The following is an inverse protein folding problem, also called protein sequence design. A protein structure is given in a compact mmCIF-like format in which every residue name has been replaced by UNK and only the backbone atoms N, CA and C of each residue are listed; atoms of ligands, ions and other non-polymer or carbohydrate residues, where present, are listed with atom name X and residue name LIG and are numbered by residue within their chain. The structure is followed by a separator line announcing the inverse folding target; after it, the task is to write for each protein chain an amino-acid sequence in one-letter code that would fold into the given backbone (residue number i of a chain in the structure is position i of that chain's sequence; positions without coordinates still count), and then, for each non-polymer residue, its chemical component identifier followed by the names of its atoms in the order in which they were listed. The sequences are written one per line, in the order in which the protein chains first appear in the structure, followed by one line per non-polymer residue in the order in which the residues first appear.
data_IF_366340148845
#
_entry.id   IF_366340148845
#
_cell.length_a   1.000
_cell.length_b   1.000
_cell.length_c   1.000
_cell.angle_alpha   90.00
_cell.angle_beta   90.00
_cell.angle_gamma   90.00
#
_symmetry.space_group_name_H-M   'P 1'
#
loop_
_entity.id
_entity.type
_entity.pdbx_description
1 polymer ?
#
# COMPACT_ATOMS: atom_id res chain seq x y z
N UNK A 1 -27.53 23.07 12.48
CA UNK A 1 -25.92 22.54 13.01
C UNK A 1 -25.54 21.41 11.86
N UNK A 2 -24.44 21.78 11.63
CA UNK A 2 -23.91 20.63 10.57
C UNK A 2 -22.66 19.73 11.70
N UNK A 3 -23.52 18.50 11.21
CA UNK A 3 -21.83 17.45 12.21
C UNK A 3 -20.92 17.00 11.04
N UNK A 4 -19.61 16.65 11.17
CA UNK A 4 -19.51 15.60 10.55
C UNK A 4 -19.06 14.04 11.16
N UNK A 5 -19.75 13.04 10.69
CA UNK A 5 -19.22 11.72 11.06
C UNK A 5 -18.53 11.13 9.97
N UNK A 6 -17.37 10.02 11.05
CA UNK A 6 -15.70 9.78 9.81
C UNK A 6 -15.85 8.43 10.57
N UNK A 7 -15.49 7.55 9.96
CA UNK A 7 -14.92 6.01 10.05
C UNK A 7 -13.63 5.85 9.73
N UNK A 8 -13.02 5.81 10.95
CA UNK A 8 -11.40 5.63 10.87
C UNK A 8 -11.20 4.19 10.83
N UNK A 9 -10.26 3.85 9.71
CA UNK A 9 -9.67 2.52 9.49
C UNK A 9 -8.27 2.93 9.95
N UNK A 10 -7.97 3.60 10.60
CA UNK A 10 -6.97 3.62 11.21
C UNK A 10 -5.38 3.90 10.26
N UNK A 11 -5.05 2.50 9.58
CA UNK A 11 -4.17 2.46 8.88
C UNK A 11 -3.64 3.03 7.67
N UNK A 12 -4.43 3.71 7.03
CA UNK A 12 -4.39 4.62 5.94
C UNK A 12 -3.66 5.90 6.04
N UNK A 13 -3.53 6.17 7.97
CA UNK A 13 -3.08 7.80 8.11
C UNK A 13 -2.13 7.50 9.00
N UNK A 14 -1.56 6.51 9.15
CA UNK A 14 -0.06 6.10 10.03
C UNK A 14 0.64 6.57 8.88
N UNK A 15 1.85 6.92 9.09
CA UNK A 15 3.18 7.56 8.18
C UNK A 15 3.55 6.53 7.56
N UNK A 16 3.29 4.67 7.14
CA UNK A 16 3.60 3.89 6.66
C UNK A 16 2.17 3.96 5.28
N UNK A 17 1.28 4.25 6.07
CA UNK A 17 0.27 3.96 5.03
C UNK A 17 0.07 5.21 4.16
N UNK A 18 0.17 6.43 4.61
CA UNK A 18 0.23 7.68 4.14
C UNK A 18 1.49 7.80 2.85
N UNK A 19 2.47 7.61 3.32
CA UNK A 19 3.71 7.31 2.39
C UNK A 19 3.39 6.42 1.25
N UNK A 20 2.75 5.21 1.36
CA UNK A 20 2.57 4.12 0.49
C UNK A 20 1.64 4.77 -0.10
N UNK A 21 0.69 5.25 -0.15
CA UNK A 21 -0.90 5.91 -0.46
C UNK A 21 -0.17 7.25 -2.11
N UNK A 22 0.68 7.91 -0.88
CA UNK A 22 1.30 9.05 -1.56
C UNK A 22 2.05 8.88 -2.78
N UNK A 23 3.49 7.41 -2.63
CA UNK A 23 4.35 7.07 -3.42
C UNK A 23 3.53 6.47 -4.49
N UNK A 24 2.68 5.50 -4.28
CA UNK A 24 1.76 4.74 -5.54
C UNK A 24 0.78 5.93 -6.13
N UNK A 25 0.79 7.34 -5.89
CA UNK A 25 0.19 8.22 -6.81
C UNK A 25 0.94 8.58 -7.59
N UNK A 26 2.16 9.40 -6.52
CA UNK A 26 3.13 10.02 -7.40
C UNK A 26 4.03 9.15 -8.18
N UNK A 27 4.23 7.61 -8.54
CA UNK A 27 4.74 6.81 -9.06
C UNK A 27 3.55 7.03 -10.50
N UNK A 28 2.21 6.68 -10.16
CA UNK A 28 1.35 6.79 -11.31
C UNK A 28 1.58 8.24 -12.34
N UNK A 29 1.93 9.29 -11.51
CA UNK A 29 2.17 10.72 -11.80
C UNK A 29 2.92 10.68 -12.98
N UNK A 30 4.19 10.09 -12.44
CA UNK A 30 5.28 10.27 -13.29
C UNK A 30 5.71 9.11 -14.44
N UNK A 31 5.16 7.90 -14.10
CA UNK A 31 5.62 6.59 -15.39
C UNK A 31 3.94 7.15 -16.60
N UNK A 32 2.75 7.73 -16.05
CA UNK A 32 2.05 7.53 -16.82
C UNK A 32 0.85 5.73 -16.83
N UNK A 33 1.71 5.27 -16.19
CA UNK A 33 0.89 3.98 -16.06
C UNK A 33 0.65 3.26 -14.45
N UNK A 34 -0.68 2.93 -14.92
CA UNK A 34 -0.78 1.94 -13.45
C UNK A 34 -0.58 0.62 -13.21
N UNK A 35 -0.17 0.52 -12.04
CA UNK A 35 0.44 -0.47 -12.04
C UNK A 35 0.02 -1.96 -12.24
N UNK A 36 0.57 -2.93 -12.97
CA UNK A 36 0.11 -3.92 -14.13
C UNK A 36 0.09 -5.52 -13.53
N UNK A 37 0.56 -5.62 -11.93
CA UNK A 37 -0.13 -6.46 -11.03
C UNK A 37 0.28 -5.94 -9.84
N UNK A 38 -0.62 -6.80 -8.71
CA UNK A 38 0.12 -6.69 -7.38
C UNK A 38 -0.78 -7.60 -6.09
N UNK A 39 -0.34 -7.60 -4.90
CA UNK A 39 -0.68 -8.37 -4.11
C UNK A 39 -1.46 -7.43 -2.50
N UNK A 40 -1.97 -8.05 -1.91
CA UNK A 40 -2.45 -7.82 -0.69
C UNK A 40 -2.61 -9.11 -0.12
N UNK A 41 -1.32 -9.26 1.02
CA UNK A 41 -1.76 -10.28 2.20
C UNK A 41 -2.29 -9.53 3.19
N UNK A 42 -3.24 -10.07 4.20
CA UNK A 42 -3.87 -9.72 5.09
C UNK A 42 -4.87 -10.86 5.98
N UNK A 43 -5.21 -10.58 7.23
CA UNK A 43 -6.01 -11.52 7.91
C UNK A 43 -7.89 -10.97 7.92
N UNK A 44 -9.10 -11.48 8.31
CA UNK A 44 -9.96 -11.18 8.72
C UNK A 44 -10.28 -9.42 9.37
N UNK A 45 -9.37 -9.70 10.52
CA UNK A 45 -8.87 -8.77 11.23
C UNK A 45 -9.01 -7.21 10.89
N UNK A 46 -8.02 -7.58 9.94
CA UNK A 46 -7.35 -6.07 8.89
C UNK A 46 -7.67 -6.28 7.11
N UNK A 47 -8.55 -6.95 7.04
CA UNK A 47 -9.20 -7.13 5.90
C UNK A 47 -9.51 -5.39 5.85
N UNK A 48 -10.56 -4.80 6.12
CA UNK A 48 -11.09 -3.24 6.38
C UNK A 48 -9.85 -2.38 5.46
N UNK A 49 -9.12 -2.35 6.73
CA UNK A 49 -7.94 -0.95 6.66
C UNK A 49 -6.96 -1.41 5.50
N UNK A 50 -6.88 -2.82 5.24
CA UNK A 50 -6.35 -3.15 3.66
C UNK A 50 -6.84 -2.52 2.57
N UNK A 51 -7.96 -3.02 2.22
CA UNK A 51 -8.48 -2.56 1.59
C UNK A 51 -8.96 -0.87 1.41
N UNK A 52 -9.34 -0.15 2.41
CA UNK A 52 -9.08 1.03 2.53
C UNK A 52 -7.83 1.96 1.96
N UNK A 53 -6.85 1.04 2.19
CA UNK A 53 -5.45 1.66 1.63
C UNK A 53 -5.06 1.46 0.49
N UNK A 54 -5.53 0.63 -0.01
CA UNK A 54 -5.26 -0.24 -1.82
C UNK A 54 -6.47 0.68 -2.13
N UNK A 55 -7.54 1.34 -2.22
CA UNK A 55 -8.98 2.05 -2.59
C UNK A 55 -8.04 3.20 -2.62
N UNK A 56 -7.51 3.83 -1.38
CA UNK A 56 -6.82 5.27 -1.29
C UNK A 56 -5.79 5.21 -2.41
N UNK A 57 -4.95 4.51 -2.53
CA UNK A 57 -3.94 4.54 -3.38
C UNK A 57 -3.98 4.48 -4.65
N UNK A 58 -5.26 3.48 -5.28
CA UNK A 58 -5.71 3.51 -5.97
C UNK A 58 -6.43 4.67 -7.20
N UNK A 59 -6.97 5.06 -6.23
CA UNK A 59 -8.08 6.25 -6.51
C UNK A 59 -9.59 5.52 -6.47
N UNK A 60 -9.75 4.20 -6.24
CA UNK A 60 -11.32 3.77 -6.68
C UNK A 60 -12.00 3.78 -5.76
N UNK A 61 -13.68 4.09 -5.80
CA UNK A 61 -14.30 3.58 -5.42
C UNK A 61 -14.86 2.52 -5.21
N UNK A 62 -15.12 1.67 -3.66
CA UNK A 62 -15.50 0.51 -3.34
C UNK A 62 -16.32 -0.58 -4.35
N UNK A 63 -17.61 0.35 -4.72
CA UNK A 63 -18.43 -0.45 -5.68
C UNK A 63 -17.81 -0.54 -7.55
N UNK A 64 -16.60 0.27 -7.39
CA UNK A 64 -15.68 -0.42 -8.39
C UNK A 64 -15.46 -1.57 -8.62
N UNK A 65 -15.26 -2.63 -6.86
CA UNK A 65 -14.29 -3.48 -6.97
C UNK A 65 -15.35 -4.69 -7.10
N UNK A 66 -14.99 -5.77 -7.71
CA UNK A 66 -15.56 -7.52 -7.92
C UNK A 66 -14.72 -7.47 -7.18
N UNK A 67 -15.11 -8.88 -6.54
CA UNK A 67 -14.12 -10.33 -5.85
C UNK A 67 -14.90 -11.61 -6.09
N UNK A 68 -13.82 -11.67 -6.71
CA UNK A 68 -13.98 -13.59 -7.29
C UNK A 68 -13.08 -14.58 -6.43
N UNK A 69 -13.56 -15.97 -6.05
CA UNK A 69 -12.78 -16.62 -5.30
C UNK A 69 -11.62 -17.48 -6.85
N UNK A 70 -10.49 -17.16 -6.21
CA UNK A 70 -9.59 -18.02 -7.16
C UNK A 70 -8.73 -19.50 -6.67
N UNK A 71 -9.27 -19.10 -5.58
CA UNK A 71 -8.43 -20.75 -5.17
C UNK A 71 -8.83 -20.77 -3.67
N UNK A 72 -9.49 -21.94 -2.58
CA UNK A 72 -9.89 -21.75 -1.52
C UNK A 72 -8.55 -23.16 -0.86
N UNK A 73 -7.62 -22.44 -0.19
CA UNK A 73 -6.36 -22.97 0.26
C UNK A 73 -6.38 -22.92 2.01
N UNK A 74 -5.86 -23.56 2.49
CA UNK A 74 -5.79 -23.47 4.11
C UNK A 74 -4.09 -22.77 4.60
N UNK A 75 -3.55 -22.28 5.11
CA UNK A 75 -4.18 -20.79 5.98
C UNK A 75 -5.29 -20.05 5.05
N UNK A 76 -4.26 -19.47 3.73
CA UNK A 76 -4.86 -18.26 3.44
C UNK A 76 -5.77 -19.15 1.77
N UNK A 77 -7.02 -18.02 1.89
CA UNK A 77 -7.90 -17.87 0.52
C UNK A 77 -7.23 -17.32 -0.19
N UNK A 78 -7.19 -17.31 -1.54
CA UNK A 78 -7.17 -16.58 -2.51
C UNK A 78 -8.17 -16.03 -3.59
N UNK A 79 -8.39 -14.62 -3.37
CA UNK A 79 -9.06 -13.50 -4.38
C UNK A 79 -8.62 -12.86 -5.51
N UNK A 80 -9.56 -12.90 -6.26
CA UNK A 80 -9.24 -12.09 -7.40
C UNK A 80 -10.01 -10.33 -7.01
N UNK A 81 -9.17 -9.58 -7.11
CA UNK A 81 -10.27 -8.17 -6.62
C UNK A 81 -10.06 -7.53 -8.37
N UNK A 82 -11.04 -7.79 -9.20
CA UNK A 82 -11.12 -6.84 -10.81
C UNK A 82 -11.57 -5.40 -10.11
N UNK A 83 -10.92 -4.19 -10.63
CA UNK A 83 -11.24 -2.86 -10.77
C UNK A 83 -11.11 -2.56 -12.05
N UNK A 84 -11.62 -1.29 -12.43
CA UNK A 84 -11.34 -0.51 -13.49
C UNK A 84 -9.99 -0.31 -13.93
N UNK A 85 -9.30 -0.19 -13.20
CA UNK A 85 -7.48 -0.58 -13.34
C UNK A 85 -6.98 -1.65 -13.51
N UNK A 86 -7.42 -2.74 -13.57
CA UNK A 86 -6.92 -3.93 -13.53
C UNK A 86 -7.26 -4.86 -12.78
N UNK A 87 -6.71 -6.02 -12.09
CA UNK A 87 -6.85 -7.29 -11.25
C UNK A 87 -5.37 -7.35 -10.52
N UNK A 88 -5.87 -7.51 -8.87
CA UNK A 88 -5.33 -7.51 -8.22
C UNK A 88 -5.59 -8.84 -7.38
N UNK A 89 -4.35 -9.65 -6.32
CA UNK A 89 -4.63 -10.47 -5.89
C UNK A 89 -4.62 -10.39 -4.45
N UNK A 90 -5.93 -11.00 -3.52
CA UNK A 90 -5.62 -10.41 -2.43
C UNK A 90 -5.74 -11.83 -2.01
N UNK A 91 -4.47 -12.38 -0.92
CA UNK A 91 -4.40 -13.68 -0.18
C UNK A 91 -5.26 -13.31 1.31
N UNK A 92 -6.30 -14.08 1.63
CA UNK A 92 -7.01 -13.75 2.71
C UNK A 92 -6.65 -14.76 3.88
N UNK A 93 -6.39 -14.55 5.32
CA UNK A 93 -6.66 -15.52 6.17
C UNK A 93 -7.83 -16.23 6.46
N UNK A 94 -8.24 -17.37 6.40
CA UNK A 94 -8.96 -17.97 6.03
C UNK A 94 -9.92 -18.15 7.78
N UNK A 95 -8.82 -18.16 8.63
CA UNK A 95 -9.41 -18.63 10.14
C UNK A 95 -9.24 -17.75 11.31
N UNK A 96 -9.73 -18.01 12.06
CA UNK A 96 -9.78 -16.85 13.66
C UNK A 96 -9.89 -17.92 14.53
N UNK A 97 -9.55 -17.50 15.92
CA UNK A 97 -10.12 -17.82 17.08
C UNK A 97 -11.39 -17.39 17.71
N UNK A 98 -12.25 -17.73 17.74
CA UNK A 98 -13.57 -17.65 18.29
C UNK A 98 -13.30 -16.89 19.51
N UNK A 99 -12.52 -17.40 20.48
CA UNK A 99 -12.22 -16.83 21.90
C UNK A 99 -11.17 -15.57 22.07
N UNK A 100 -10.61 -15.66 20.88
CA UNK A 100 -9.79 -14.43 21.06
C UNK A 100 -9.81 -13.70 19.25
N UNK A 101 -10.87 -13.20 18.90
CA UNK A 101 -10.84 -12.83 17.53
C UNK A 101 -9.56 -11.80 17.16
N UNK A 102 -9.37 -11.11 17.75
CA UNK A 102 -8.70 -9.99 17.50
C UNK A 102 -7.09 -10.50 17.20
N UNK A 103 -7.06 -10.90 17.90
CA UNK A 103 -5.41 -11.63 17.75
C UNK A 103 -5.01 -12.86 16.72
N UNK A 104 -3.81 -13.73 16.90
CA UNK A 104 -3.67 -14.72 15.83
C UNK A 104 -3.42 -13.88 14.40
N UNK A 105 -3.07 -13.10 13.59
CA UNK A 105 -3.01 -12.27 12.08
C UNK A 105 -1.97 -13.17 11.60
N UNK A 106 -1.75 -13.79 10.99
CA UNK A 106 -0.45 -14.63 10.47
C UNK A 106 0.00 -13.01 9.83
N UNK A 107 -0.39 -12.49 8.90
CA UNK A 107 -0.43 -10.97 8.41
C UNK A 107 -0.98 -10.21 8.97
N UNK A 108 -0.99 -8.64 9.21
CA UNK A 108 -1.57 -7.88 9.34
C UNK A 108 -1.62 -7.01 7.80
N UNK A 109 -0.75 -6.67 7.82
CA UNK A 109 -0.89 -5.62 6.21
C UNK A 109 0.44 -6.32 5.56
N UNK A 110 0.30 -6.95 4.08
CA UNK A 110 1.58 -6.56 3.13
C UNK A 110 1.16 -6.28 1.88
N UNK A 111 1.46 -5.22 1.33
CA UNK A 111 1.09 -4.68 -0.20
C UNK A 111 2.04 -4.72 -1.47
N UNK A 112 2.34 -5.26 -2.05
CA UNK A 112 3.10 -5.22 -3.59
C UNK A 112 2.04 -4.34 -4.84
N UNK A 113 2.76 -3.45 -5.43
CA UNK A 113 1.98 -2.83 -6.84
C UNK A 113 3.29 -2.80 -7.80
N UNK A 114 3.29 -3.52 -8.89
CA UNK A 114 4.07 -3.41 -9.61
C UNK A 114 3.73 -3.11 -11.22
N UNK A 115 4.96 -1.89 -11.51
CA UNK A 115 4.80 -1.74 -13.09
C UNK A 115 6.26 -2.64 -13.62
N UNK A 116 6.36 -1.96 -14.76
CA UNK A 116 7.57 -2.51 -15.61
C UNK A 116 9.12 -2.51 -14.86
N UNK A 117 8.95 -1.24 -14.46
CA UNK A 117 10.11 -0.54 -13.88
C UNK A 117 10.40 -0.90 -12.45
N UNK A 118 9.57 -1.82 -11.53
CA UNK A 118 10.09 -1.92 -10.11
C UNK A 118 8.28 -1.86 -9.77
N UNK A 119 8.57 -2.16 -8.81
CA UNK A 119 7.33 -2.52 -7.51
C UNK A 119 7.75 -1.48 -6.15
N UNK A 120 6.59 -0.92 -5.74
CA UNK A 120 6.37 -0.93 -4.35
C UNK A 120 5.93 -1.79 -3.51
N UNK A 121 6.69 -1.79 -2.42
CA UNK A 121 6.26 -2.81 -1.17
C UNK A 121 5.74 -1.89 0.09
N UNK A 122 4.98 -2.42 0.54
CA UNK A 122 4.68 -1.93 2.55
C UNK A 122 4.77 -3.63 2.89
N UNK A 123 5.26 -3.96 3.86
CA UNK A 123 6.30 -5.03 4.10
C UNK A 123 5.60 -5.66 5.55
N UNK A 124 4.50 -4.31 6.27
CA UNK A 124 4.31 -4.39 7.66
C UNK A 124 3.57 -3.33 7.78
N UNK A 125 2.12 -3.41 8.72
CA UNK A 125 1.27 -2.41 8.83
C UNK A 125 1.52 -1.20 9.62
N UNK A 126 3.14 -1.11 9.96
CA UNK A 126 4.28 0.64 9.98
C UNK A 126 5.41 0.34 9.27
N UNK A 127 5.18 -0.40 7.91
CA UNK A 127 6.43 -0.08 7.10
C UNK A 127 7.16 -1.31 7.03
N UNK A 128 8.72 -1.76 6.62
CA UNK A 128 9.00 -0.74 5.63
C UNK A 128 8.32 0.01 4.52
N UNK A 129 8.04 0.98 4.03
CA UNK A 129 8.05 1.47 2.53
C UNK A 129 9.03 1.66 1.34
N UNK A 130 8.80 0.69 0.89
CA UNK A 130 10.12 0.37 -0.66
C UNK A 130 9.67 0.26 -1.76
N UNK A 131 10.70 0.91 -2.19
CA UNK A 131 10.22 1.09 -3.92
C UNK A 131 11.87 0.27 -4.72
N UNK A 132 11.63 -0.98 -5.61
CA UNK A 132 12.67 -1.91 -5.90
C UNK A 132 12.77 -1.34 -6.99
N UNK A 133 14.01 -1.34 -7.79
CA UNK A 133 14.18 -1.04 -9.37
C UNK A 133 14.27 -2.22 -9.90
N UNK A 134 13.15 -2.39 -11.31
CA UNK A 134 13.55 -3.59 -11.83
C UNK A 134 14.79 -3.42 -12.62
N UNK A 135 15.64 -4.53 -12.86
CA UNK A 135 17.22 -4.22 -13.92
C UNK A 135 16.56 -4.46 -15.16
N UNK A 136 17.06 -3.44 -16.17
CA UNK A 136 17.02 -3.07 -17.16
C UNK A 136 17.79 -2.83 -18.01
N UNK A 137 18.50 -3.35 -18.98
CA UNK A 137 19.63 -3.15 -19.51
C UNK A 137 19.36 -3.10 -21.33
N UNK A 138 19.69 -1.59 -21.33
CA UNK A 138 19.16 -1.37 -23.04
C UNK A 138 19.94 -1.59 -23.71
N UNK A 139 19.82 -2.97 -24.64
CA UNK A 139 20.29 -3.14 -25.72
C UNK A 139 21.78 -4.01 -25.44
N UNK A 140 21.02 -5.15 -24.44
CA UNK A 140 21.52 -6.24 -23.87
C UNK A 140 22.01 -7.26 -24.94
N UNK A 141 20.94 -7.49 -25.55
CA UNK A 141 21.16 -8.48 -26.74
C UNK A 141 22.28 -8.21 -27.69
N UNK A 142 22.18 -7.06 -28.00
CA UNK A 142 23.10 -6.30 -29.06
C UNK A 142 24.72 -6.35 -28.49
N UNK A 143 24.69 -6.33 -27.31
CA UNK A 143 26.10 -6.68 -26.67
C UNK A 143 26.94 -7.71 -26.59
N UNK A 144 27.68 -8.27 -27.33
CA UNK A 144 29.14 -8.76 -27.10
C UNK A 144 30.27 -8.86 -25.86
N UNK A 145 29.58 -7.91 -25.07
CA UNK A 145 30.57 -8.00 -23.54
C UNK A 145 29.84 -8.70 -22.39
N UNK A 146 30.37 -9.26 -21.74
CA UNK A 146 29.86 -9.80 -20.69
C UNK A 146 29.77 -7.84 -19.53
N UNK A 147 28.47 -8.04 -18.68
CA UNK A 147 27.36 -6.97 -17.93
C UNK A 147 29.14 -6.36 -17.33
N UNK A 148 29.74 -7.51 -16.51
CA UNK A 148 30.72 -6.75 -15.92
C UNK A 148 32.41 -5.70 -16.96
N UNK A 149 32.30 -6.21 -17.99
CA UNK A 149 33.16 -5.55 -19.47
C UNK A 149 32.29 -4.25 -19.65
N UNK A 150 31.02 -4.50 -20.00
CA UNK A 150 30.99 -2.82 -20.32
C UNK A 150 30.77 -2.21 -19.68
N UNK A 151 31.25 -0.78 -19.81
CA UNK A 151 31.01 0.49 -19.18
C UNK A 151 29.69 0.39 -18.06
N UNK A 152 30.38 1.35 -16.74
CA UNK A 152 29.29 1.66 -15.70
C UNK A 152 28.17 2.31 -16.77
N UNK A 153 26.99 1.52 -17.10
CA UNK A 153 25.72 2.35 -17.91
C UNK A 153 24.99 2.97 -16.60
N UNK A 154 24.60 4.35 -17.05
CA UNK A 154 23.43 5.05 -16.25
C UNK A 154 22.45 3.89 -15.35
N UNK A 155 22.03 2.70 -16.07
CA UNK A 155 21.24 1.80 -15.20
C UNK A 155 21.49 0.72 -14.10
N UNK A 156 23.59 0.84 -14.50
CA UNK A 156 23.89 0.13 -13.63
C UNK A 156 24.01 1.20 -11.88
N UNK A 157 23.86 2.51 -12.03
CA UNK A 157 24.32 3.07 -10.77
C UNK A 157 23.20 3.61 -10.03
N UNK A 158 21.81 3.19 -11.01
CA UNK A 158 20.62 3.22 -10.18
C UNK A 158 20.67 2.39 -8.61
N UNK A 159 19.74 2.45 -7.75
CA UNK A 159 20.11 1.98 -6.38
C UNK A 159 18.70 0.65 -6.92
N UNK A 160 19.23 -0.17 -6.46
CA UNK A 160 18.54 -1.34 -6.09
C UNK A 160 16.85 -1.30 -5.55
N UNK A 161 17.23 -0.79 -4.49
CA UNK A 161 16.31 -0.19 -3.90
C UNK A 161 16.08 1.29 -2.95
N UNK A 162 14.62 2.08 -2.62
CA UNK A 162 14.39 3.00 -2.10
C UNK A 162 13.56 3.02 -0.71
N UNK A 163 13.97 3.14 0.23
CA UNK A 163 13.28 3.21 1.72
C UNK A 163 12.61 4.78 1.66
N UNK A 164 11.45 4.46 1.24
CA UNK A 164 10.67 5.54 1.88
C UNK A 164 10.33 5.69 3.78
N UNK A 165 10.15 4.76 4.02
CA UNK A 165 9.90 4.34 5.57
C UNK A 165 10.84 3.30 6.25
N UNK A 166 11.00 3.75 7.08
CA UNK A 166 11.67 2.54 8.25
C UNK A 166 10.66 2.89 9.36
N UNK A 167 10.60 1.04 9.67
CA UNK A 167 9.31 0.99 10.36
C UNK A 167 9.71 1.58 12.16
N UNK A 168 9.00 1.46 12.63
CA UNK A 168 9.23 2.01 14.55
C UNK A 168 9.95 0.64 15.04
N UNK A 169 10.87 1.00 15.99
CA UNK A 169 11.56 -0.23 16.80
C UNK A 169 11.30 -1.26 16.90
N UNK A 170 10.07 -1.21 18.04
CA UNK A 170 8.97 -1.82 18.70
C UNK A 170 7.27 -1.59 18.42
N UNK A 171 6.98 -2.79 19.15
CA UNK A 171 5.26 -2.61 19.37
C UNK A 171 4.94 -1.48 19.97
N UNK A 172 6.31 -1.42 21.56
CA UNK A 172 5.45 0.18 22.22
C UNK A 172 5.19 1.02 21.67
N UNK A 173 6.74 0.96 20.61
CA UNK A 173 7.04 2.35 20.23
C UNK A 173 5.46 2.80 19.35
N UNK A 174 5.24 1.82 18.34
CA UNK A 174 3.96 1.95 17.52
C UNK A 174 2.97 2.20 18.72
N UNK A 175 2.44 1.39 19.83
CA UNK A 175 1.30 2.04 20.26
C UNK A 175 1.68 3.08 21.01
N UNK A 176 2.65 3.63 22.02
CA UNK A 176 3.15 5.23 22.24
C UNK A 176 3.07 5.96 21.30
N UNK A 177 3.76 5.94 20.09
CA UNK A 177 3.56 7.18 19.14
C UNK A 177 3.42 6.68 18.06
N UNK A 178 3.98 5.81 17.29
CA UNK A 178 2.91 5.51 15.67
C UNK A 178 1.14 5.79 15.51
N UNK A 179 0.68 4.59 16.34
CA UNK A 179 -0.89 5.18 16.26
C UNK A 179 -1.34 6.26 17.26
N UNK A 180 -1.16 6.79 17.88
CA UNK A 180 -1.62 8.11 18.42
C UNK A 180 -1.48 9.19 17.35
N UNK A 181 -0.46 9.59 16.33
CA UNK A 181 0.26 10.28 15.78
C UNK A 181 -0.76 9.74 14.61
N UNK A 182 -1.27 8.75 14.10
CA UNK A 182 -2.07 8.58 13.19
C UNK A 182 -3.35 9.08 13.46
N UNK A 183 -4.29 9.04 14.51
CA UNK A 183 -5.38 9.73 14.84
C UNK A 183 -5.01 11.33 15.18
N UNK A 184 -4.30 11.80 15.81
CA UNK A 184 -3.77 13.50 15.51
C UNK A 184 -3.36 13.73 14.22
N UNK A 185 -3.06 13.04 13.15
CA UNK A 185 -3.25 13.28 11.71
C UNK A 185 -4.38 13.85 11.03
N UNK A 186 -5.06 12.61 11.77
CA UNK A 186 -6.60 12.07 11.25
C UNK A 186 -7.01 13.66 11.52
N UNK A 187 -7.33 14.10 13.09
CA UNK A 187 -7.93 14.97 13.60
C UNK A 187 -7.45 16.72 12.84
N UNK A 188 -6.50 16.53 12.88
CA UNK A 188 -5.58 17.79 12.22
C UNK A 188 -6.59 17.82 10.03
N UNK A 189 -6.62 16.80 10.30
CA UNK A 189 -7.41 17.12 8.44
C UNK A 189 -8.50 17.44 8.82
N UNK A 190 -9.34 16.73 9.98
CA UNK A 190 -11.00 17.50 9.99
C UNK A 190 -10.78 19.01 10.18
N UNK A 191 -10.14 19.36 11.10
CA UNK A 191 -9.99 20.91 11.84
C UNK A 191 -9.68 21.80 9.89
N UNK A 192 -9.15 21.37 9.30
CA UNK A 192 -8.70 22.12 8.32
C UNK A 192 -9.61 22.05 7.06
N UNK A 193 -10.77 21.07 7.26
CA UNK A 193 -12.18 20.73 7.00
C UNK A 193 -12.86 22.02 7.09
N UNK A 194 -12.72 22.11 8.70
CA UNK A 194 -13.83 22.96 9.44
C UNK A 194 -12.95 24.64 9.39
N UNK A 195 -12.03 24.18 8.82
CA UNK A 195 -11.43 26.30 8.57
C UNK A 195 -11.66 26.81 7.31
N UNK A 196 -11.67 25.94 6.77
CA UNK A 196 -12.12 26.45 5.37
C UNK A 196 -13.85 27.54 5.73
N UNK A 197 -13.59 28.31 4.83
CA UNK A 197 -14.84 29.33 4.98
C UNK A 197 -16.09 28.93 4.16
N UNK A 198 -16.92 28.57 4.90
CA UNK A 198 -18.37 28.28 4.32
C UNK A 198 -18.39 29.59 2.97
N UNK A 199 -17.61 29.86 2.05
CA UNK A 199 -17.36 30.83 1.32
C UNK A 199 -17.97 30.28 -0.20
N UNK A 200 -19.45 29.65 0.48
CA UNK A 200 -20.47 29.71 -1.00
C UNK A 200 -21.70 30.74 0.03
N UNK A 201 -21.36 32.03 -0.34
CA UNK A 201 -22.52 32.63 -0.25
C UNK A 201 -23.55 32.81 -1.60
N UNK A 202 -24.42 33.21 -1.50
CA UNK A 202 -25.95 33.53 -2.16
C UNK A 202 -26.29 32.47 -2.97
#
# INVERSE_FOLDING_TARGET
MHCHYIVNSLYPHNKAGRLWIENTQKIYQQIQQRPVWGQIITSRQLIYSALDIYCQAMKLHPNDITVTLEKDNTPLQFLRLSNPTGDLLLCLQKHLSSNDPDQHSLVMHHMILGWPAGYLTLAGSYGPVEWNNALYIHHHQDSKKAMYQSPATMELDEPLFHSFHTPPNSWQDVMECEAPEAINYLLAEIDKCWQLPNDKNQ
#
